data_IF_062255398034
#
_entry.id   IF_062255398034
#
_cell.length_a   1.000
_cell.length_b   1.000
_cell.length_c   1.000
_cell.angle_alpha   90.00
_cell.angle_beta   90.00
_cell.angle_gamma   90.00
#
_symmetry.space_group_name_H-M   'P 1'
#
loop_
_entity.id
_entity.type
_entity.pdbx_description
1 polymer ?
#
# COMPACT_ATOMS: atom_id res chain seq x y z
N UNK A 1 2.82 -17.39 27.38
CA UNK A 1 4.07 -17.01 26.96
C UNK A 1 3.34 -16.37 25.35
N UNK A 2 3.71 -15.69 24.99
CA UNK A 2 2.88 -15.18 23.28
C UNK A 2 4.83 -14.91 22.67
N UNK A 3 4.75 -16.34 21.99
CA UNK A 3 6.28 -15.85 21.41
C UNK A 3 6.09 -15.25 20.11
N UNK A 4 6.68 -13.57 20.34
CA UNK A 4 6.66 -13.14 18.97
C UNK A 4 7.76 -13.55 18.32
N UNK A 5 7.29 -13.63 17.43
CA UNK A 5 7.97 -14.41 16.13
C UNK A 5 8.58 -13.15 15.53
N UNK A 6 9.91 -12.54 16.26
CA UNK A 6 11.10 -11.57 15.48
C UNK A 6 10.78 -12.39 13.62
N UNK A 7 10.10 -11.52 13.07
CA UNK A 7 10.19 -11.99 11.71
C UNK A 7 11.55 -11.05 11.18
N UNK A 8 12.37 -11.93 11.00
CA UNK A 8 13.84 -11.49 10.92
C UNK A 8 14.04 -10.11 9.95
N UNK A 9 14.50 -9.41 9.98
CA UNK A 9 14.61 -7.67 9.58
C UNK A 9 15.46 -7.51 8.99
N UNK A 10 15.88 -8.88 7.69
CA UNK A 10 17.51 -8.68 7.25
C UNK A 10 16.29 -9.22 5.41
N UNK A 11 16.54 -8.28 4.68
CA UNK A 11 16.19 -8.10 3.79
C UNK A 11 15.60 -7.03 3.22
N UNK A 12 15.55 -6.15 3.75
CA UNK A 12 14.95 -4.53 3.10
C UNK A 12 16.42 -4.03 3.13
N UNK A 13 16.51 -3.62 1.57
CA UNK A 13 17.33 -2.57 0.80
C UNK A 13 18.07 -1.63 1.52
N UNK A 14 19.12 -0.71 1.77
CA UNK A 14 19.07 0.36 2.08
C UNK A 14 19.26 1.61 1.55
N UNK A 15 17.88 2.34 1.50
CA UNK A 15 17.54 3.10 0.44
C UNK A 15 15.96 2.69 -0.16
N UNK A 16 15.01 1.88 0.19
CA UNK A 16 14.05 1.27 -0.15
C UNK A 16 13.19 1.10 1.00
N UNK A 17 11.77 1.23 0.67
CA UNK A 17 10.59 1.20 1.62
C UNK A 17 10.49 0.45 2.97
N UNK A 18 11.13 0.33 4.05
CA UNK A 18 11.05 -0.29 4.83
C UNK A 18 9.87 -0.52 6.15
N UNK A 19 9.89 -1.93 6.42
CA UNK A 19 8.64 -2.51 7.08
C UNK A 19 8.43 -1.86 8.14
N UNK A 20 9.65 -1.04 9.12
CA UNK A 20 9.20 0.29 9.99
C UNK A 20 8.56 1.68 9.38
N UNK A 21 8.51 2.27 8.32
CA UNK A 21 7.78 2.80 7.32
C UNK A 21 5.95 2.27 7.28
N UNK A 22 6.11 1.07 7.25
CA UNK A 22 4.99 0.23 7.20
C UNK A 22 4.21 0.66 8.14
N UNK A 23 4.89 0.68 9.31
CA UNK A 23 4.48 1.00 10.63
C UNK A 23 4.17 2.04 11.01
N UNK A 24 4.77 3.15 10.96
CA UNK A 24 4.72 4.49 10.86
C UNK A 24 3.76 5.29 10.11
N UNK A 25 2.94 4.54 8.47
CA UNK A 25 2.17 5.08 7.82
C UNK A 25 0.55 4.50 8.61
N UNK A 26 0.95 2.80 9.36
CA UNK A 26 -0.50 2.27 9.86
C UNK A 26 -0.80 2.90 11.11
N UNK A 27 0.26 3.23 12.15
CA UNK A 27 -0.26 3.96 13.06
C UNK A 27 -0.97 5.46 12.92
N UNK A 28 0.13 6.38 12.12
CA UNK A 28 -1.00 7.57 11.93
C UNK A 28 -1.93 7.38 11.02
N UNK A 29 -2.28 6.71 10.44
CA UNK A 29 -3.58 7.01 9.31
C UNK A 29 -4.72 5.99 10.46
N UNK A 30 -4.24 5.29 11.38
CA UNK A 30 -5.07 4.91 12.29
C UNK A 30 -5.47 5.88 13.47
N UNK A 31 -4.43 6.69 14.02
CA UNK A 31 -5.18 8.46 14.64
C UNK A 31 -5.66 8.83 13.67
N UNK A 32 -5.41 9.06 12.24
CA UNK A 32 -6.31 10.01 12.03
C UNK A 32 -7.26 9.63 11.44
N UNK A 33 -7.93 7.90 11.19
CA UNK A 33 -9.27 8.05 10.71
C UNK A 33 -9.09 7.41 9.43
N UNK A 34 -7.94 7.34 8.46
CA UNK A 34 -7.64 7.30 6.93
C UNK A 34 -8.40 5.90 6.62
N UNK A 35 -8.70 5.97 5.78
CA UNK A 35 -9.37 4.54 4.81
C UNK A 35 -8.77 4.64 3.67
N UNK A 36 -8.04 3.46 3.75
CA UNK A 36 -6.86 2.66 2.82
C UNK A 36 -6.46 1.41 2.86
N UNK A 37 -5.68 1.24 2.25
CA UNK A 37 -5.38 -0.23 1.62
C UNK A 37 -3.83 -0.24 0.93
N UNK A 38 -2.97 -1.09 1.58
CA UNK A 38 -1.78 -1.23 0.77
C UNK A 38 -2.21 -1.94 -0.23
N UNK A 39 -1.06 -1.49 -1.74
CA UNK A 39 -1.50 -2.17 -2.52
C UNK A 39 -0.21 -2.27 -3.69
N UNK A 40 -0.13 -2.86 -4.56
CA UNK A 40 0.98 -3.07 -5.36
C UNK A 40 1.91 -4.59 -5.00
N UNK A 41 3.57 -4.00 -4.91
CA UNK A 41 4.71 -4.95 -4.48
C UNK A 41 4.35 -4.52 -2.87
N UNK A 42 4.15 -3.36 -2.70
CA UNK A 42 4.39 -2.86 -0.72
C UNK A 42 3.27 -3.80 -0.40
N UNK A 43 1.85 -3.86 -0.77
CA UNK A 43 0.68 -4.81 -0.21
C UNK A 43 1.29 -6.41 -0.51
N UNK A 44 2.10 -7.17 -1.62
CA UNK A 44 2.16 -7.96 -1.23
C UNK A 44 3.40 -8.59 -0.85
N UNK A 45 4.32 -7.75 -0.28
CA UNK A 45 5.32 -7.51 0.45
C UNK A 45 4.89 -8.20 2.29
N UNK A 46 3.68 -7.58 2.08
CA UNK A 46 3.02 -7.17 3.85
C UNK A 46 2.60 -8.55 3.67
N UNK A 47 1.95 -8.86 2.68
CA UNK A 47 1.29 -10.43 3.19
C UNK A 47 2.53 -11.85 2.95
N UNK A 48 3.73 -11.61 2.59
CA UNK A 48 4.64 -12.61 2.62
C UNK A 48 5.38 -12.32 1.06
N UNK A 49 5.22 -12.15 0.30
CA UNK A 49 5.77 -11.87 -0.96
C UNK A 49 7.11 -11.55 -0.64
N UNK A 50 8.53 -12.73 -1.05
CA UNK A 50 9.57 -12.48 -1.29
C UNK A 50 10.01 -11.16 -2.08
N UNK A 51 10.07 -9.95 -1.84
CA UNK A 51 10.19 -9.01 -2.96
C UNK A 51 11.20 -7.97 -1.83
N UNK A 52 11.67 -6.75 -2.65
CA UNK A 52 11.37 -5.71 -2.20
C UNK A 52 11.11 -4.29 -2.82
N UNK A 53 10.84 -3.35 -2.40
CA UNK A 53 10.12 -1.93 -2.97
C UNK A 53 10.91 -1.02 -2.68
N UNK A 54 11.00 0.07 -3.57
CA UNK A 54 11.39 1.60 -3.20
C UNK A 54 10.33 2.47 -2.76
N UNK A 55 9.04 2.08 -3.05
CA UNK A 55 7.70 2.90 -2.69
C UNK A 55 6.98 2.05 -1.79
N UNK A 56 6.08 2.76 -1.31
CA UNK A 56 4.86 1.91 -0.67
C UNK A 56 3.88 2.74 -1.90
N UNK A 57 2.59 2.08 -2.06
CA UNK A 57 1.52 2.16 -3.02
C UNK A 57 0.77 1.72 -2.33
N UNK A 58 -0.67 2.75 -1.74
CA UNK A 58 -1.37 3.10 -0.93
C UNK A 58 -2.79 3.27 -1.94
N UNK A 59 -3.80 2.30 -1.98
CA UNK A 59 -5.21 2.67 -2.42
C UNK A 59 -6.20 3.02 -1.35
N UNK A 60 -6.15 4.30 -1.64
CA UNK A 60 -6.91 5.91 -1.10
C UNK A 60 -8.22 5.46 -1.29
N UNK A 61 -9.38 5.63 -0.49
CA UNK A 61 -10.54 5.84 -0.42
C UNK A 61 -10.71 7.46 -0.84
N UNK A 62 -11.82 7.87 -1.94
CA UNK A 62 -11.71 8.82 -3.08
C UNK A 62 -13.26 9.70 -2.00
N UNK A 63 -12.92 10.35 -1.07
CA UNK A 63 -13.53 11.41 -0.82
C UNK A 63 -13.38 12.97 0.20
N UNK A 64 -14.10 14.04 0.18
CA UNK A 64 -13.15 14.78 0.81
C UNK A 64 -12.93 14.80 2.23
N UNK A 65 -13.84 13.74 2.99
CA UNK A 65 -13.37 13.79 5.07
C UNK A 65 -11.88 12.81 4.63
N UNK A 66 -11.81 11.61 3.60
CA UNK A 66 -10.39 11.13 3.89
C UNK A 66 -9.57 12.00 3.37
N UNK A 67 -9.16 12.75 2.12
CA UNK A 67 -8.52 13.32 1.75
C UNK A 67 -7.97 14.41 2.16
N UNK A 68 -8.86 15.04 3.44
CA UNK A 68 -8.28 15.84 4.65
C UNK A 68 -7.73 14.99 5.46
N UNK A 69 -8.15 13.95 5.79
CA UNK A 69 -7.25 13.01 7.14
C UNK A 69 -6.11 12.84 6.28
N UNK A 70 -6.09 12.74 5.07
CA UNK A 70 -4.66 11.95 4.56
C UNK A 70 -3.52 13.16 4.47
N UNK A 71 -4.60 14.18 4.02
CA UNK A 71 -3.45 15.57 4.05
C UNK A 71 -2.79 15.79 5.69
N UNK A 72 -3.59 15.90 6.71
CA UNK A 72 -3.25 15.98 7.95
C UNK A 72 -2.10 14.81 8.54
N UNK A 73 -2.52 13.72 7.98
CA UNK A 73 -1.55 12.18 8.35
C UNK A 73 -0.08 12.41 7.35
N UNK A 74 0.00 12.51 6.55
CA UNK A 74 1.08 12.88 5.73
C UNK A 74 2.13 14.34 6.21
N UNK A 75 1.48 14.93 6.70
CA UNK A 75 2.30 16.11 7.45
C UNK A 75 2.66 15.66 8.28
N UNK A 76 1.85 15.25 9.68
CA UNK A 76 2.41 14.36 10.80
C UNK A 76 3.69 13.37 10.55
N UNK A 77 3.69 12.44 9.37
CA UNK A 77 4.78 11.74 8.64
C UNK A 77 6.10 12.63 8.55
N UNK A 78 6.16 13.62 8.02
CA UNK A 78 6.50 14.41 7.43
C UNK A 78 7.41 14.66 5.93
N UNK A 79 6.28 14.49 5.67
CA UNK A 79 5.99 14.70 3.88
C UNK A 79 5.82 16.20 3.74
N UNK A 80 6.81 16.98 3.15
CA UNK A 80 6.16 18.37 2.32
C UNK A 80 5.30 18.66 1.75
N UNK A 81 4.51 18.78 1.67
CA UNK A 81 3.55 19.21 0.57
C UNK A 81 3.83 20.04 0.00
N UNK A 82 3.50 20.23 -1.26
CA UNK A 82 3.28 21.77 -1.97
C UNK A 82 1.98 21.86 -1.98
N UNK A 83 1.38 23.33 -1.95
CA UNK A 83 -0.14 23.52 -2.02
C UNK A 83 -1.14 22.74 -3.49
N UNK A 84 0.20 22.00 -4.78
CA UNK A 84 -0.68 21.78 -5.71
C UNK A 84 -1.14 20.14 -5.06
N UNK A 85 -0.08 19.65 -4.13
CA UNK A 85 0.03 18.23 -3.90
C UNK A 85 -1.18 18.22 -2.66
N UNK A 86 -1.11 19.38 -1.59
CA UNK A 86 -2.20 19.31 -0.91
C UNK A 86 -3.96 19.24 -1.70
N UNK A 87 -4.20 20.17 -2.72
CA UNK A 87 -4.93 19.86 -3.39
C UNK A 87 -5.41 18.84 -4.23
N UNK A 88 -4.26 18.25 -4.49
CA UNK A 88 -4.46 16.87 -5.32
C UNK A 88 -4.67 15.75 -4.18
N UNK A 89 -4.15 15.63 -3.25
CA UNK A 89 -4.36 14.97 -2.32
C UNK A 89 -6.07 14.98 -1.73
N UNK A 90 -6.32 15.69 -1.39
CA UNK A 90 -7.71 16.25 -0.71
C UNK A 90 -8.32 16.04 -1.86
N UNK A 91 -8.80 16.51 -2.99
CA UNK A 91 -9.60 15.73 -3.91
C UNK A 91 -9.65 14.32 -4.79
N UNK A 92 -8.74 13.98 -4.27
CA UNK A 92 -8.48 12.39 -4.32
C UNK A 92 -8.20 12.33 -6.34
N UNK A 93 -7.61 12.55 -6.33
CA UNK A 93 -6.72 12.84 -7.66
C UNK A 93 -5.93 11.19 -7.73
N UNK A 94 -6.45 10.69 -9.14
CA UNK A 94 -6.25 9.31 -9.29
C UNK A 94 -4.96 8.87 -9.05
N UNK A 95 -3.92 9.50 -9.49
CA UNK A 95 -2.57 9.02 -8.63
C UNK A 95 -1.78 10.01 -8.38
N UNK A 96 -0.92 10.17 -6.97
CA UNK A 96 -0.59 11.13 -6.96
C UNK A 96 0.82 10.90 -6.47
N UNK A 97 2.28 10.83 -6.53
CA UNK A 97 3.61 10.40 -6.16
C UNK A 97 3.79 11.79 -5.40
N UNK A 98 4.81 11.20 -3.97
CA UNK A 98 5.44 11.56 -3.31
C UNK A 98 6.64 11.54 -3.08
N UNK A 99 7.49 12.19 -3.52
CA UNK A 99 9.16 12.08 -3.43
C UNK A 99 10.10 12.91 -2.43
N UNK A 100 9.06 13.77 -1.69
CA UNK A 100 9.92 14.57 -1.07
C UNK A 100 9.67 14.63 0.37
N UNK A 101 9.71 12.94 0.79
CA UNK A 101 9.41 12.89 2.10
C UNK A 101 10.08 12.01 2.92
N UNK A 102 9.84 11.63 4.25
CA UNK A 102 10.57 10.56 4.70
C UNK A 102 10.91 9.20 3.95
N UNK A 103 10.08 9.18 2.53
CA UNK A 103 10.27 7.44 1.63
C UNK A 103 9.07 8.10 0.63
N UNK A 104 9.14 7.38 -0.52
CA UNK A 104 8.36 7.68 -1.60
C UNK A 104 7.08 7.01 -1.54
N UNK A 105 6.10 7.33 -1.75
CA UNK A 105 5.17 7.40 -1.55
C UNK A 105 4.08 7.50 -2.77
N UNK A 106 3.60 6.22 -3.44
CA UNK A 106 2.35 6.59 -4.58
C UNK A 106 1.01 6.38 -3.53
N UNK A 107 0.13 7.33 -3.68
CA UNK A 107 -1.77 7.22 -3.39
C UNK A 107 -2.24 7.45 -4.95
N UNK A 108 -3.26 6.18 -4.11
CA UNK A 108 -3.72 6.08 -5.73
C UNK A 108 -5.30 6.00 -5.01
N UNK A 109 -6.14 6.58 -6.21
CA UNK A 109 -7.63 6.74 -5.54
C UNK A 109 -8.38 5.27 -6.70
N UNK A 110 -7.79 5.47 -8.04
CA UNK A 110 -8.31 4.70 -9.17
C UNK A 110 -7.85 3.44 -9.65
N UNK A 111 -7.14 2.37 -9.00
CA UNK A 111 -6.37 1.59 -9.74
C UNK A 111 -7.27 0.71 -10.69
N UNK A 112 -6.30 0.55 -11.72
CA UNK A 112 -7.17 -0.27 -12.58
C UNK A 112 -7.06 -1.99 -12.74
N UNK A 113 -8.38 -2.83 -13.12
CA UNK A 113 -8.56 -3.68 -12.52
C UNK A 113 -9.44 -4.06 -11.38
N UNK A 114 -9.74 -3.15 -10.05
CA UNK A 114 -10.17 -2.66 -8.81
C UNK A 114 -11.89 -2.08 -9.57
N UNK A 115 -12.86 -2.50 -8.95
CA UNK A 115 -14.02 -2.07 -8.94
C UNK A 115 -14.34 -0.97 -8.55
N UNK A 116 -14.31 -0.65 -6.86
CA UNK A 116 -14.12 -0.14 -6.29
C UNK A 116 -13.61 0.02 -4.61
N UNK A 117 -13.07 1.06 -4.26
CA UNK A 117 -12.75 1.38 -2.73
C UNK A 117 -13.20 0.29 -2.02
N UNK A 118 -14.73 0.17 -1.89
CA UNK A 118 -15.42 -0.56 -1.09
C UNK A 118 -15.20 -1.89 -1.35
N UNK A 119 -15.39 -2.66 -2.41
CA UNK A 119 -15.27 -3.95 -3.01
C UNK A 119 -13.60 -4.78 -2.29
N UNK A 120 -12.90 -3.70 -2.65
CA UNK A 120 -11.66 -4.05 -2.12
C UNK A 120 -11.72 -4.11 -0.71
N UNK A 121 -12.17 -3.06 -0.09
CA UNK A 121 -12.31 -2.96 1.40
C UNK A 121 -12.66 -4.36 1.83
N UNK A 122 -13.67 -4.98 1.30
CA UNK A 122 -14.58 -5.98 1.89
C UNK A 122 -13.84 -7.41 1.82
N UNK A 123 -12.55 -7.47 0.81
CA UNK A 123 -11.86 -8.60 0.40
C UNK A 123 -10.71 -8.74 1.10
N UNK A 124 -10.24 -6.93 1.89
CA UNK A 124 -9.07 -6.89 2.69
C UNK A 124 -8.68 -8.20 3.27
N UNK A 125 -6.99 -8.41 3.01
CA UNK A 125 -6.25 -8.77 4.51
C UNK A 125 -6.01 -7.86 5.33
N UNK A 126 -6.36 -8.15 7.00
CA UNK A 126 -5.48 -7.56 8.08
C UNK A 126 -4.25 -8.76 8.46
N UNK A 127 -3.75 -7.93 8.34
CA UNK A 127 -2.19 -8.34 8.96
C UNK A 127 -1.54 -7.90 9.55
N UNK A 128 -1.30 -7.98 10.78
CA UNK A 128 -0.41 -6.98 11.92
C UNK A 128 -0.76 -5.58 12.22
N UNK A 129 -2.13 -5.52 12.21
CA UNK A 129 -2.92 -4.26 11.83
C UNK A 129 -3.09 -3.77 10.58
N UNK A 130 -2.24 -3.97 9.61
CA UNK A 130 -1.64 -3.11 8.17
C UNK A 130 -3.53 -4.34 7.53
N UNK A 131 -3.55 -3.41 6.82
CA UNK A 131 -5.30 -2.99 6.23
C UNK A 131 -4.20 -3.42 4.48
N UNK A 132 -4.48 -4.73 3.81
CA UNK A 132 -3.76 -5.09 2.74
C UNK A 132 -4.76 -5.50 1.78
N UNK A 133 -4.50 -4.99 0.47
CA UNK A 133 -5.43 -5.31 -0.67
C UNK A 133 -5.27 -7.28 -0.86
N UNK A 134 -6.38 -7.96 -1.22
CA UNK A 134 -6.21 -9.26 -1.20
C UNK A 134 -5.37 -9.30 -2.43
N UNK A 135 -4.65 -10.89 -2.32
CA UNK A 135 -3.93 -10.74 -3.48
C UNK A 135 -4.06 -10.91 -4.40
N UNK A 136 -5.44 -11.40 -4.82
CA UNK A 136 -6.24 -11.60 -5.89
C UNK A 136 -6.04 -10.16 -6.41
N UNK A 137 -6.40 -8.70 -5.28
CA UNK A 137 -7.38 -8.10 -6.30
C UNK A 137 -5.73 -7.14 -6.54
N UNK A 138 -4.50 -7.54 -6.14
CA UNK A 138 -3.32 -6.87 -6.49
C UNK A 138 -2.55 -7.69 -7.63
N UNK A 139 -3.00 -8.91 -7.98
CA UNK A 139 -2.80 -9.21 -9.20
C UNK A 139 -3.70 -9.10 -10.52
N UNK A 140 -5.33 -8.93 -9.88
CA UNK A 140 -5.95 -8.06 -10.95
C UNK A 140 -5.31 -6.24 -11.35
N UNK A 141 -5.12 -5.43 -10.21
CA UNK A 141 -4.41 -4.42 -10.58
C UNK A 141 -3.14 -4.14 -11.28
N UNK A 142 -2.12 -5.59 -11.30
CA UNK A 142 -1.15 -5.64 -12.33
C UNK A 142 -1.48 -5.88 -13.58
N UNK A 143 -2.60 -7.22 -13.82
CA UNK A 143 -2.71 -7.80 -14.99
C UNK A 143 -3.27 -6.84 -15.80
N UNK A 144 -4.31 -5.87 -15.00
CA UNK A 144 -4.91 -4.63 -16.00
C UNK A 144 -4.06 -3.70 -16.48
N UNK A 145 -2.99 -3.11 -15.49
CA UNK A 145 -1.91 -2.02 -15.74
C UNK A 145 -1.25 -2.47 -16.91
N UNK A 146 -0.62 -3.55 -16.67
CA UNK A 146 -0.02 -4.46 -17.76
C UNK A 146 1.04 -3.88 -18.26
N UNK A 147 2.23 -3.04 -18.07
CA UNK A 147 3.50 -2.59 -17.86
C UNK A 147 3.98 -3.73 -17.73
N UNK A 148 5.46 -3.55 -18.45
CA UNK A 148 6.28 -4.46 -18.88
C UNK A 148 6.68 -5.27 -16.69
N UNK A 149 6.81 -4.34 -16.21
CA UNK A 149 7.67 -4.42 -14.67
C UNK A 149 6.20 -5.36 -13.99
N UNK A 150 4.87 -5.29 -14.79
CA UNK A 150 3.79 -5.90 -14.28
C UNK A 150 3.97 -7.46 -14.72
N UNK A 151 3.94 -7.68 -16.16
CA UNK A 151 3.83 -8.71 -16.87
C UNK A 151 5.30 -10.02 -16.25
N UNK A 152 5.79 -8.88 -15.75
CA UNK A 152 7.56 -10.03 -15.57
C UNK A 152 6.95 -10.31 -13.75
N UNK A 153 6.53 -9.49 -12.90
CA UNK A 153 6.27 -9.83 -11.73
C UNK A 153 4.99 -10.46 -11.51
N UNK A 154 4.17 -10.99 -12.56
CA UNK A 154 2.47 -11.58 -12.26
C UNK A 154 3.57 -13.39 -12.16
N UNK A 155 3.90 -13.87 -12.75
CA UNK A 155 3.95 -15.85 -12.47
C UNK A 155 4.77 -16.16 -11.33
N UNK A 156 5.34 -15.03 -10.34
CA UNK A 156 5.51 -15.13 -9.11
C UNK A 156 4.80 -14.52 -8.32
N UNK A 157 3.56 -13.72 -8.34
CA UNK A 157 2.75 -13.02 -7.62
C UNK A 157 1.48 -13.98 -7.66
N UNK A 158 1.48 -15.13 -8.97
CA UNK A 158 0.07 -16.21 -9.05
C UNK A 158 0.96 -17.46 -8.33
N UNK A 159 2.12 -18.10 -8.31
CA UNK A 159 2.46 -18.88 -7.40
C UNK A 159 2.56 -18.55 -6.00
N UNK A 160 2.95 -17.43 -5.52
CA UNK A 160 2.68 -16.75 -4.20
C UNK A 160 1.28 -16.84 -3.73
N UNK A 161 0.59 -16.58 -4.98
CA UNK A 161 -1.57 -16.49 -4.21
C UNK A 161 -1.23 -18.00 -4.38
N UNK A 162 -1.24 -19.28 -4.97
CA UNK A 162 -1.27 -20.43 -5.10
C UNK A 162 -0.99 -20.88 -4.00
N UNK A 163 0.36 -21.00 -3.50
CA UNK A 163 0.83 -21.25 -2.06
C UNK A 163 0.14 -20.73 -0.95
N UNK A 164 -0.51 -19.13 -0.63
CA UNK A 164 -1.17 -18.75 0.28
C UNK A 164 -2.43 -19.52 0.57
N UNK A 165 -2.76 -20.05 -0.60
CA UNK A 165 -4.54 -20.64 -0.85
C UNK A 165 -4.25 -22.11 -0.47
N UNK A 166 -3.02 -22.90 -0.52
CA UNK A 166 -2.50 -24.41 -0.14
C UNK A 166 -2.30 -24.37 1.17
N UNK A 167 -1.97 -23.10 1.83
CA UNK A 167 -1.40 -23.16 3.41
C UNK A 167 -2.19 -22.98 4.53
N UNK A 168 -3.34 -22.81 4.24
CA UNK A 168 -4.41 -22.50 5.00
C UNK A 168 -5.15 -23.55 5.21
#
# INVERSE_FOLDING_TARGET
MTGARHICQTGWAMGGFEYRQATEIRDAFARAGVRYLFIGKSGAILLGFPDTTQDADLFVEKSQANGECLVASLLELGFDLTPDQVCEVRSGKDFVQLKNGPFDLDLISAPDGIETFESAWQRRVVIDGFNVCSIDDIIASKRAANRQRDRESLPRLMSFRDWLKSSR
#
